data_IF_359372791530
#
_entry.id   IF_359372791530
#
_cell.length_a   1.000
_cell.length_b   1.000
_cell.length_c   1.000
_cell.angle_alpha   90.00
_cell.angle_beta   90.00
_cell.angle_gamma   90.00
#
_symmetry.space_group_name_H-M   'P 1'
#
loop_
_entity.id
_entity.type
_entity.pdbx_description
1 polymer ?
#
# COMPACT_ATOMS: atom_id res chain seq x y z
N UNK A 1 10.39 12.71 -2.06
CA UNK A 1 9.44 11.79 -2.08
C UNK A 1 9.07 10.59 -2.46
N UNK A 2 10.17 10.36 -3.50
CA UNK A 2 10.58 8.68 -4.45
C UNK A 2 11.12 8.14 -2.94
N UNK A 3 11.73 8.50 -2.25
CA UNK A 3 12.73 7.50 -0.89
C UNK A 3 11.26 7.30 -0.29
N UNK A 4 10.72 7.81 0.38
CA UNK A 4 9.33 7.45 1.61
C UNK A 4 8.17 6.33 0.48
N UNK A 5 8.11 6.58 -0.52
CA UNK A 5 7.47 5.12 -0.92
C UNK A 5 7.69 4.60 -0.88
N UNK A 6 9.17 4.28 -1.46
CA UNK A 6 10.53 2.84 -1.83
C UNK A 6 10.26 2.38 -0.20
N UNK A 7 10.54 3.21 1.11
CA UNK A 7 10.91 2.65 2.31
C UNK A 7 9.63 2.03 2.57
N UNK A 8 8.46 2.82 2.50
CA UNK A 8 7.44 2.28 2.88
C UNK A 8 6.99 0.94 2.07
N UNK A 9 7.68 0.73 0.96
CA UNK A 9 7.28 -0.60 -0.03
C UNK A 9 8.24 -1.55 0.46
N UNK A 10 9.39 -1.31 1.00
CA UNK A 10 10.21 -1.79 1.75
C UNK A 10 9.60 -3.17 3.23
N UNK A 11 9.22 -2.05 4.03
CA UNK A 11 8.93 -2.23 5.31
C UNK A 11 7.43 -3.30 5.22
N UNK A 12 6.25 -2.38 4.39
CA UNK A 12 5.49 -3.02 3.78
C UNK A 12 5.92 -4.96 3.21
N UNK A 13 6.93 -4.98 2.71
CA UNK A 13 6.92 -6.38 1.98
C UNK A 13 7.68 -7.02 3.12
N UNK A 14 8.26 -7.00 4.41
CA UNK A 14 9.06 -6.98 5.45
C UNK A 14 7.25 -7.97 6.41
N UNK A 15 6.60 -6.86 6.45
CA UNK A 15 5.10 -6.65 7.35
C UNK A 15 4.53 -8.31 6.56
N UNK A 16 4.28 -8.03 5.56
CA UNK A 16 3.40 -9.22 4.92
C UNK A 16 4.22 -10.40 4.16
N UNK A 17 5.27 -10.26 4.29
CA UNK A 17 5.96 -11.77 4.76
C UNK A 17 5.95 -12.52 5.60
N UNK A 18 6.16 -11.22 7.13
CA UNK A 18 6.23 -12.06 8.33
C UNK A 18 4.45 -12.51 8.39
N UNK A 19 3.66 -11.92 7.94
CA UNK A 19 2.21 -11.96 8.18
C UNK A 19 1.74 -13.11 7.40
N UNK A 20 2.47 -13.62 6.43
CA UNK A 20 2.46 -14.97 5.33
C UNK A 20 2.59 -16.03 6.20
N UNK A 21 3.52 -15.70 6.45
CA UNK A 21 4.73 -17.22 7.13
C UNK A 21 3.59 -17.77 8.40
N UNK A 22 3.37 -16.47 9.52
CA UNK A 22 2.95 -16.87 10.50
C UNK A 22 1.40 -17.85 10.28
N UNK A 23 0.10 -17.10 9.92
CA UNK A 23 -0.84 -17.90 9.75
C UNK A 23 -0.58 -19.20 8.97
N UNK A 24 0.58 -19.33 7.83
CA UNK A 24 0.28 -20.53 6.88
C UNK A 24 1.08 -21.27 8.06
N UNK A 25 1.63 -21.14 9.13
CA UNK A 25 2.33 -22.59 9.91
C UNK A 25 0.82 -22.95 10.58
N UNK A 26 0.35 -21.63 11.24
CA UNK A 26 -1.17 -21.96 12.75
C UNK A 26 -2.15 -23.04 11.55
N UNK A 27 -2.32 -22.07 10.02
CA UNK A 27 -3.55 -22.84 9.50
C UNK A 27 -3.28 -23.97 9.10
N UNK A 28 -1.65 -24.89 8.42
CA UNK A 28 -1.15 -25.78 8.30
C UNK A 28 -1.55 -26.67 9.71
N UNK A 29 -1.54 -26.39 10.52
CA UNK A 29 -1.68 -27.40 12.01
C UNK A 29 -3.39 -27.12 12.23
N UNK A 30 -4.19 -26.26 12.30
CA UNK A 30 -5.74 -26.19 12.45
C UNK A 30 -7.02 -27.01 10.97
N UNK A 31 -5.66 -27.33 10.01
CA UNK A 31 -6.30 -28.00 8.57
C UNK A 31 -7.37 -26.89 7.69
N UNK A 32 -7.35 -25.51 8.55
CA UNK A 32 -8.06 -24.34 7.68
C UNK A 32 -7.70 -24.18 6.40
N UNK A 33 -6.58 -24.23 5.38
CA UNK A 33 -6.38 -23.83 4.39
C UNK A 33 -6.67 -23.41 3.08
N UNK A 34 -8.12 -24.62 3.00
CA UNK A 34 -8.59 -25.16 2.45
C UNK A 34 -10.11 -23.67 1.67
N UNK A 35 -10.26 -22.94 3.49
CA UNK A 35 -11.42 -22.13 3.46
C UNK A 35 -10.70 -20.51 2.81
N UNK A 36 -9.62 -20.08 3.03
CA UNK A 36 -9.30 -18.78 2.79
C UNK A 36 -7.89 -18.68 2.42
N UNK A 37 -7.52 -19.67 1.32
CA UNK A 37 -6.10 -19.80 0.63
C UNK A 37 -6.00 -18.26 0.01
N UNK A 38 -6.96 -17.97 -0.69
CA UNK A 38 -7.20 -16.75 -1.70
C UNK A 38 -6.47 -15.51 -1.04
N UNK A 39 -7.16 -15.35 0.40
CA UNK A 39 -7.00 -14.45 1.63
C UNK A 39 -5.04 -14.68 2.06
N UNK A 40 -4.74 -15.95 2.18
CA UNK A 40 -3.27 -15.69 2.10
C UNK A 40 -2.33 -15.12 0.42
N UNK A 41 -2.57 -15.78 -0.23
CA UNK A 41 -2.16 -15.47 -2.10
C UNK A 41 -2.19 -14.15 -1.75
N UNK A 42 -3.51 -13.45 -1.85
CA UNK A 42 -3.53 -12.31 -1.62
C UNK A 42 -1.73 -11.43 -0.93
N UNK A 43 -2.13 -11.50 0.22
CA UNK A 43 -0.90 -11.14 1.39
C UNK A 43 0.67 -11.67 0.84
N UNK A 44 0.49 -12.91 0.04
CA UNK A 44 1.43 -12.88 -0.38
C UNK A 44 2.09 -12.12 -1.36
N UNK A 45 1.21 -12.13 -2.54
CA UNK A 45 1.68 -10.97 -3.61
C UNK A 45 1.77 -10.02 -3.67
N UNK A 46 0.78 -9.69 -2.20
CA UNK A 46 1.39 -8.08 -2.34
C UNK A 46 2.64 -7.70 -1.71
N UNK A 47 3.24 -8.88 -1.30
CA UNK A 47 4.71 -9.22 -0.43
C UNK A 47 5.48 -8.93 -1.50
N UNK A 48 5.16 -9.81 -2.42
CA UNK A 48 6.04 -9.73 -3.94
C UNK A 48 6.32 -8.29 -4.29
N UNK A 49 4.87 -7.74 -4.77
CA UNK A 49 4.82 -6.75 -5.27
C UNK A 49 5.60 -5.51 -4.38
N UNK A 50 5.02 -5.39 -3.64
CA UNK A 50 5.81 -4.15 -2.22
C UNK A 50 7.24 -4.53 -2.85
N UNK A 51 7.95 -5.66 -2.38
CA UNK A 51 9.54 -6.04 -2.86
C UNK A 51 10.18 -5.19 -4.04
N UNK A 52 9.28 -5.88 -4.81
CA UNK A 52 9.47 -5.33 -6.19
C UNK A 52 9.51 -3.67 -6.24
N UNK A 53 8.91 -3.39 -5.78
CA UNK A 53 7.85 -1.74 -5.84
C UNK A 53 9.46 -1.21 -5.04
N UNK A 54 9.91 -1.36 -3.98
CA UNK A 54 10.60 -0.94 -3.31
C UNK A 54 12.22 -0.91 -3.24
N UNK A 55 12.67 -2.58 -4.46
CA UNK A 55 14.16 -2.69 -4.14
C UNK A 55 13.96 -2.94 -5.71
N UNK A 56 13.15 -3.97 -6.80
CA UNK A 56 13.62 -4.42 -7.65
C UNK A 56 13.34 -3.40 -8.97
N UNK A 57 12.46 -2.24 -8.92
CA UNK A 57 12.42 -1.12 -10.22
C UNK A 57 13.05 -0.11 -9.84
N UNK A 58 13.24 -0.06 -11.28
CA UNK A 58 14.37 1.86 -11.06
C UNK A 58 13.11 2.93 -11.20
N UNK A 59 11.69 2.96 -11.55
CA UNK A 59 11.00 4.09 -11.58
C UNK A 59 10.22 4.14 -10.17
N UNK A 60 9.97 4.98 -9.80
CA UNK A 60 8.83 5.26 -8.11
C UNK A 60 7.87 5.10 -8.78
N UNK A 61 7.40 4.61 -9.89
CA UNK A 61 5.49 4.60 -10.40
C UNK A 61 4.99 3.28 -9.54
N UNK A 62 5.75 2.15 -9.71
CA UNK A 62 5.01 1.18 -9.01
C UNK A 62 5.11 0.80 -7.45
N UNK A 63 5.67 2.15 -6.77
CA UNK A 63 6.04 2.36 -5.44
C UNK A 63 4.86 3.38 -5.38
N UNK A 64 4.31 4.23 -5.73
CA UNK A 64 3.11 4.75 -5.80
C UNK A 64 2.06 4.16 -5.91
N UNK A 65 1.98 3.50 -6.99
CA UNK A 65 0.61 2.32 -7.39
C UNK A 65 0.23 1.41 -5.96
N UNK A 66 1.45 0.90 -5.33
CA UNK A 66 1.58 0.53 -4.16
C UNK A 66 0.75 1.18 -2.84
N UNK A 67 1.12 1.91 -2.34
CA UNK A 67 0.70 3.37 -1.43
C UNK A 67 -0.42 3.11 -1.91
N UNK A 68 -0.91 3.62 -3.14
CA UNK A 68 -2.16 4.27 -3.57
C UNK A 68 -3.18 3.00 -3.19
N UNK A 69 -3.12 2.20 -3.75
CA UNK A 69 -4.17 1.22 -4.14
C UNK A 69 -3.85 0.34 -3.21
N UNK A 70 -2.99 -0.82 -3.00
CA UNK A 70 -2.77 -1.46 -1.70
C UNK A 70 -2.78 -0.75 -0.11
N UNK A 71 -2.40 0.39 -0.51
CA UNK A 71 -2.23 0.95 0.77
C UNK A 71 -3.72 1.40 1.60
N UNK A 72 -4.38 1.97 0.42
CA UNK A 72 -5.80 2.53 0.31
C UNK A 72 -6.99 1.66 0.79
N UNK A 73 -6.50 0.18 -0.34
CA UNK A 73 -7.51 -1.09 0.30
C UNK A 73 -7.14 -1.42 1.31
N UNK A 74 -6.11 -1.71 2.16
CA UNK A 74 -5.96 -2.04 3.60
C UNK A 74 -6.29 -1.18 4.60
N UNK A 75 -6.43 0.20 4.34
CA UNK A 75 -7.05 1.47 5.13
C UNK A 75 -8.85 1.15 5.31
N UNK A 76 -8.98 0.84 3.69
CA UNK A 76 -10.70 0.39 3.95
C UNK A 76 -11.04 -0.62 4.95
N UNK A 77 -10.33 -1.66 3.94
CA UNK A 77 -10.74 -2.98 5.21
C UNK A 77 -10.40 -2.98 6.84
N UNK A 78 -9.50 -2.12 7.33
CA UNK A 78 -8.88 -2.24 8.45
C UNK A 78 -10.28 -1.27 9.04
N UNK A 79 -10.95 -0.39 8.48
CA UNK A 79 -11.77 0.35 9.21
C UNK A 79 -12.89 -0.47 9.17
N UNK A 80 -13.07 -0.78 7.57
CA UNK A 80 -14.62 -1.16 7.10
C UNK A 80 -14.97 -2.87 7.92
N UNK A 81 -14.09 -3.39 8.47
CA UNK A 81 -14.11 -4.64 9.05
C UNK A 81 -13.96 -4.74 10.58
N UNK A 82 -14.24 -4.04 10.77
CA UNK A 82 -14.65 -4.09 12.41
C UNK A 82 -16.47 -3.80 12.17
N UNK A 83 -17.14 -3.67 11.23
CA UNK A 83 -18.29 -3.81 10.97
C UNK A 83 -18.91 -4.78 10.58
N UNK A 84 -17.98 -5.55 9.23
CA UNK A 84 -18.55 -6.47 8.86
C UNK A 84 -17.77 -7.98 9.68
N UNK A 85 -18.24 -9.30 9.15
CA UNK A 85 -17.38 -10.04 9.35
C UNK A 85 -16.32 -10.99 8.38
N UNK A 86 -16.55 -10.37 7.17
CA UNK A 86 -15.76 -10.71 6.42
C UNK A 86 -16.48 -10.45 4.87
N UNK A 87 -15.90 -10.93 3.77
CA UNK A 87 -16.24 -10.37 2.20
C UNK A 87 -16.40 -12.02 1.58
N UNK A 88 -17.11 -12.21 0.89
CA UNK A 88 -17.46 -13.75 0.54
C UNK A 88 -17.22 -14.61 1.43
N UNK A 89 -17.61 -14.49 2.14
CA UNK A 89 -16.82 -16.15 3.46
C UNK A 89 -17.71 -17.57 3.38
N UNK A 90 -18.64 -17.32 2.33
CA UNK A 90 -19.01 -18.52 2.04
C UNK A 90 -17.95 -19.30 0.83
N UNK A 91 -17.21 -19.05 0.30
CA UNK A 91 -16.75 -18.90 -0.93
C UNK A 91 -15.19 -19.62 -0.66
N UNK A 92 -14.14 -19.93 -1.68
CA UNK A 92 -12.36 -19.90 -1.46
C UNK A 92 -12.04 -18.56 -1.37
N UNK A 93 -12.91 -17.88 -2.19
CA UNK A 93 -12.22 -16.54 -1.55
C UNK A 93 -12.50 -15.51 -0.51
N UNK A 94 -12.79 -16.22 0.40
CA UNK A 94 -12.87 -15.62 1.65
C UNK A 94 -12.00 -14.73 2.27
N UNK A 95 -12.77 -13.41 2.52
CA UNK A 95 -11.56 -12.74 3.45
C UNK A 95 -12.03 -12.23 5.01
N UNK A 96 -11.92 -12.81 5.90
CA UNK A 96 -11.88 -12.95 7.11
C UNK A 96 -11.85 -11.61 7.12
N UNK A 97 -12.32 -10.48 8.22
CA UNK A 97 -12.49 -9.36 8.81
C UNK A 97 -12.55 -9.31 10.58
N UNK A 98 -11.82 -10.27 11.46
CA UNK A 98 -11.14 -10.47 12.32
C UNK A 98 -10.62 -9.22 12.93
N UNK A 99 -10.69 -9.26 14.17
CA UNK A 99 -10.09 -8.44 15.15
C UNK A 99 -8.48 -8.27 14.50
N UNK A 100 -8.09 -9.31 14.79
CA UNK A 100 -6.75 -9.47 14.13
C UNK A 100 -6.10 -9.10 13.01
N UNK A 101 -6.99 -9.60 11.94
CA UNK A 101 -6.73 -9.00 10.41
C UNK A 101 -7.04 -7.69 10.40
N UNK A 102 -8.24 -6.92 11.07
CA UNK A 102 -8.27 -5.64 10.59
C UNK A 102 -7.43 -4.87 11.31
N UNK A 103 -6.39 -5.06 12.67
CA UNK A 103 -5.05 -4.75 13.04
C UNK A 103 -4.12 -4.53 12.16
N UNK A 104 -4.15 -5.48 11.38
CA UNK A 104 -2.91 -5.33 10.43
C UNK A 104 -3.46 -5.01 8.84
N UNK A 105 -4.55 -4.91 9.01
CA UNK A 105 -5.07 -3.82 7.99
C UNK A 105 -4.61 -2.34 8.10
N UNK A 106 -4.98 -2.32 9.48
CA UNK A 106 -4.97 -0.67 9.62
C UNK A 106 -3.36 -0.27 9.96
N UNK A 107 -2.12 -1.39 10.78
CA UNK A 107 -1.01 -1.02 10.13
C UNK A 107 -0.44 -0.61 9.46
N UNK A 108 -1.00 -1.47 8.03
CA UNK A 108 -0.27 -1.08 6.63
C UNK A 108 -0.91 0.02 6.26
N UNK A 109 -2.58 0.30 6.11
CA UNK A 109 -3.07 1.50 5.88
C UNK A 109 -3.06 3.19 6.20
N UNK A 110 -2.40 2.94 7.65
CA UNK A 110 -2.40 4.48 8.61
C UNK A 110 -1.26 4.91 7.67
N UNK A 111 0.12 3.95 8.00
CA UNK A 111 1.19 4.85 7.39
C UNK A 111 1.32 4.76 5.41
N UNK A 112 0.56 4.05 5.07
CA UNK A 112 0.32 4.42 3.59
C UNK A 112 -0.37 5.61 3.54
N UNK A 113 -1.06 5.87 4.17
CA UNK A 113 -2.37 7.20 3.98
C UNK A 113 -1.45 8.04 4.11
N UNK A 114 -0.42 8.45 5.12
CA UNK A 114 0.45 9.20 5.81
C UNK A 114 1.68 10.04 4.28
N UNK A 115 1.92 8.67 4.08
CA UNK A 115 2.68 8.49 2.87
C UNK A 115 2.23 9.24 1.77
N UNK A 116 1.35 8.86 1.18
CA UNK A 116 0.53 9.26 0.14
C UNK A 116 0.42 11.08 0.23
N UNK A 117 -0.56 11.47 1.50
CA UNK A 117 -1.16 12.63 1.90
C UNK A 117 0.14 13.73 2.01
N UNK A 118 1.68 13.24 2.60
CA UNK A 118 2.81 13.75 2.43
C UNK A 118 3.30 13.99 1.05
N UNK A 119 2.83 13.25 0.01
CA UNK A 119 2.85 13.18 -1.63
C UNK A 119 2.11 14.45 -2.10
N UNK A 120 1.14 14.89 -1.59
CA UNK A 120 -0.13 15.55 -2.22
C UNK A 120 -0.23 17.09 -1.70
N UNK A 121 0.31 17.23 -0.30
CA UNK A 121 0.50 18.02 0.38
C UNK A 121 1.91 19.59 0.06
N UNK A 122 2.67 18.56 -1.08
CA UNK A 122 3.64 19.26 -1.97
C UNK A 122 2.91 19.85 -3.49
N UNK A 123 2.04 20.62 -3.52
CA UNK A 123 1.50 20.88 -5.19
C UNK A 123 2.71 22.33 -5.21
N UNK A 124 3.50 21.96 -6.26
CA UNK A 124 4.51 22.63 -6.71
C UNK A 124 3.85 24.37 -6.58
N UNK A 125 4.66 25.05 -5.92
CA UNK A 125 4.43 26.17 -5.52
C UNK A 125 4.73 27.19 -7.41
N UNK A 126 3.32 27.25 -8.13
CA UNK A 126 4.05 27.36 -9.34
C UNK A 126 4.65 28.99 -9.37
N UNK A 127 5.88 28.81 -10.16
CA UNK A 127 7.06 29.93 -10.22
C UNK A 127 6.11 31.05 -10.86
N UNK A 128 5.53 31.96 -9.39
CA UNK A 128 4.66 32.97 -10.08
C UNK A 128 6.27 34.22 -9.57
N UNK A 129 6.87 34.09 -10.87
CA UNK A 129 8.74 34.98 -10.97
C UNK A 129 8.63 34.79 -12.47
N UNK A 130 8.27 35.13 -12.89
CA UNK A 130 9.57 35.95 -14.04
C UNK A 130 8.45 36.71 -15.31
N UNK A 131 8.06 37.71 -15.36
CA UNK A 131 7.52 38.49 -16.13
C UNK A 131 8.93 38.33 -17.07
N UNK A 132 9.22 37.76 -18.27
CA UNK A 132 10.39 37.83 -19.66
C UNK A 132 10.05 39.51 -19.70
N UNK A 133 10.19 40.69 -18.88
CA UNK A 133 10.89 41.90 -19.70
C UNK A 133 12.06 41.82 -20.53
N UNK A 134 11.39 41.19 -21.72
CA UNK A 134 12.42 41.18 -23.29
C UNK A 134 12.42 42.95 -23.41
N UNK A 135 13.28 44.24 -23.06
CA UNK A 135 13.32 44.86 -23.26
C UNK A 135 13.58 45.36 -24.75
N UNK A 136 13.00 46.01 -25.62
CA UNK A 136 13.28 46.48 -26.93
C UNK A 136 14.92 46.82 -26.85
N UNK A 137 15.55 46.14 -27.48
CA UNK A 137 16.80 47.45 -27.82
C UNK A 137 16.41 47.19 -29.43
N UNK A 138 15.71 48.24 -29.88
CA UNK A 138 16.49 48.57 -31.30
C UNK A 138 17.95 50.11 -31.17
N UNK A 139 18.23 50.45 -32.09
CA UNK A 139 19.02 50.97 -31.74
C UNK A 139 20.58 49.88 -32.37
N UNK A 140 21.33 50.28 -33.20
CA UNK A 140 21.00 50.99 -34.71
C UNK A 140 22.36 50.55 -35.88
#
# INVERSE_FOLDING_TARGET
MTRSYRYYCRIAAVVFTAYTVYPVVDKLIEERLAHDWAHSALHLLSALFAAWAGWGTRSVLPAKVFVWAVGGLYLVLGVVGWFIPGLVLTTPFAIPLGPPENVFHLVLGVPAAIVAGLGVLRVPTARADEPRYQHSGMEG
#
